data_IF_196114346892
#
_entry.id   IF_196114346892
#
_cell.length_a   1.000
_cell.length_b   1.000
_cell.length_c   1.000
_cell.angle_alpha   90.00
_cell.angle_beta   90.00
_cell.angle_gamma   90.00
#
_symmetry.space_group_name_H-M   'P 1'
#
loop_
_entity.id
_entity.type
_entity.pdbx_description
1 polymer ?
#
# COMPACT_ATOMS: atom_id res chain seq x y z
N UNK A 1 -11.01 -6.95 -4.53
CA UNK A 1 -12.00 -5.79 -4.32
C UNK A 1 -11.10 -4.66 -5.09
N UNK A 2 -11.97 -3.66 -5.85
CA UNK A 2 -11.63 -2.46 -6.16
C UNK A 2 -11.77 -1.50 -5.56
N UNK A 3 -10.19 -0.22 -5.22
CA UNK A 3 -10.67 0.86 -4.76
C UNK A 3 -9.64 1.97 -5.46
N UNK A 4 -10.09 3.11 -5.00
CA UNK A 4 -9.79 3.79 -5.67
C UNK A 4 -8.69 4.32 -4.42
N UNK A 5 -7.32 5.15 -4.12
CA UNK A 5 -6.46 5.61 -3.35
C UNK A 5 -7.29 6.40 -2.06
N UNK A 6 -8.35 7.58 -2.45
CA UNK A 6 -8.78 8.04 -1.59
C UNK A 6 -9.84 7.52 -0.48
N UNK A 7 -10.34 6.40 -0.95
CA UNK A 7 -11.19 5.51 -0.36
C UNK A 7 -10.15 4.52 0.28
N UNK A 8 -9.35 4.50 0.28
CA UNK A 8 -8.81 3.48 0.89
C UNK A 8 -7.95 4.57 1.99
N UNK A 9 -7.01 5.32 2.01
CA UNK A 9 -6.44 6.44 2.10
C UNK A 9 -7.08 7.54 2.78
N UNK A 10 -7.75 8.67 2.39
CA UNK A 10 -8.56 9.52 2.49
C UNK A 10 -9.36 9.95 4.03
N UNK A 11 -10.44 8.55 4.48
CA UNK A 11 -11.09 8.12 5.50
C UNK A 11 -9.72 7.98 6.67
N UNK A 12 -10.27 8.92 7.87
CA UNK A 12 -9.53 8.25 8.89
C UNK A 12 -10.15 7.02 9.25
N UNK A 13 -8.54 5.74 9.08
CA UNK A 13 -8.52 4.77 8.87
C UNK A 13 -7.36 3.95 10.27
N UNK A 14 -7.84 3.34 10.84
CA UNK A 14 -6.91 2.56 11.68
C UNK A 14 -6.47 1.01 11.08
N UNK A 15 -4.96 0.69 11.97
CA UNK A 15 -4.28 -0.47 10.99
C UNK A 15 -5.76 -1.40 11.29
N UNK A 16 -6.45 -1.76 12.35
CA UNK A 16 -7.70 -2.68 11.93
C UNK A 16 -8.47 -2.51 11.31
N UNK A 17 -8.64 -1.50 10.75
CA UNK A 17 -9.40 -1.64 9.09
C UNK A 17 -8.98 -3.03 8.05
N UNK A 18 -7.47 -2.24 7.97
CA UNK A 18 -6.82 -2.79 6.90
C UNK A 18 -6.48 -4.49 7.17
N UNK A 19 -6.49 -4.63 8.57
CA UNK A 19 -6.37 -5.90 9.16
C UNK A 19 -7.54 -6.73 8.60
N UNK A 20 -8.82 -6.13 8.78
CA UNK A 20 -10.31 -6.67 8.30
C UNK A 20 -10.30 -6.72 6.69
N UNK A 21 -9.93 -6.02 6.03
CA UNK A 21 -9.89 -5.58 4.41
C UNK A 21 -8.94 -7.11 4.36
N UNK A 22 -7.68 -7.33 4.74
CA UNK A 22 -6.50 -8.36 4.52
C UNK A 22 -7.24 -9.77 4.67
N UNK A 23 -8.08 -10.34 5.71
CA UNK A 23 -8.75 -11.02 6.34
C UNK A 23 -9.93 -11.20 5.10
N UNK A 24 -10.64 -10.64 4.59
CA UNK A 24 -11.28 -10.39 3.78
C UNK A 24 -11.22 -10.61 2.02
N UNK A 25 -10.09 -10.60 1.86
CA UNK A 25 -9.66 -10.25 0.18
C UNK A 25 -8.34 -10.49 -0.08
N UNK A 26 -7.79 -11.76 -0.14
CA UNK A 26 -6.60 -12.13 -0.93
C UNK A 26 -5.72 -11.26 -2.17
N UNK A 27 -7.01 -10.83 -3.07
CA UNK A 27 -5.91 -9.52 -3.91
C UNK A 27 -7.27 -8.42 -4.03
N UNK A 28 -6.05 -7.11 -3.77
CA UNK A 28 -6.71 -5.87 -3.56
C UNK A 28 -6.02 -4.43 -4.90
N UNK A 29 -6.94 -4.35 -5.51
CA UNK A 29 -7.04 -3.19 -6.66
C UNK A 29 -6.83 -2.27 -6.81
N UNK A 30 -5.79 -1.15 -6.34
CA UNK A 30 -5.33 0.04 -6.54
C UNK A 30 -5.81 0.89 -6.97
N UNK A 31 -6.72 1.36 -7.39
CA UNK A 31 -6.27 2.82 -8.77
C UNK A 31 -6.02 4.09 -8.01
N UNK A 32 -5.34 5.28 -8.85
CA UNK A 32 -5.37 6.72 -8.67
C UNK A 32 -4.41 6.85 -7.58
N UNK A 33 -3.21 6.14 -7.47
CA UNK A 33 -2.44 6.68 -6.14
C UNK A 33 -1.72 7.70 -6.95
N UNK A 34 -1.73 9.03 -6.36
CA UNK A 34 -0.91 9.94 -6.72
C UNK A 34 0.02 10.33 -6.58
N UNK A 35 1.32 10.67 -7.17
CA UNK A 35 2.26 11.45 -6.33
C UNK A 35 2.07 11.92 -5.25
N UNK A 36 2.91 11.41 -3.98
CA UNK A 36 2.93 11.87 -3.18
C UNK A 36 3.72 12.75 -2.45
N UNK A 37 3.54 13.83 -1.96
CA UNK A 37 4.45 15.09 -1.69
C UNK A 37 4.34 15.07 0.02
N UNK A 38 4.69 16.24 0.42
CA UNK A 38 4.73 16.85 2.10
C UNK A 38 3.29 16.95 2.39
N UNK A 39 2.44 17.60 1.10
CA UNK A 39 0.90 17.56 1.49
C UNK A 39 0.25 16.75 1.69
N UNK A 40 0.54 15.42 1.10
CA UNK A 40 -0.18 14.02 1.52
C UNK A 40 0.03 12.99 2.70
N UNK A 41 1.19 13.43 3.16
CA UNK A 41 1.73 12.71 4.59
C UNK A 41 0.71 12.17 5.30
N UNK A 42 -0.32 12.60 5.78
CA UNK A 42 -1.37 11.83 6.60
C UNK A 42 -2.14 10.63 5.52
N UNK A 43 -2.15 10.87 4.51
CA UNK A 43 -2.51 9.12 3.09
C UNK A 43 -1.45 8.81 3.08
N UNK A 44 -0.26 9.29 2.44
CA UNK A 44 1.42 8.55 2.87
C UNK A 44 1.51 7.43 3.68
N UNK A 45 1.14 8.10 5.11
CA UNK A 45 1.12 7.26 6.37
C UNK A 45 0.02 6.11 6.74
N UNK A 46 -1.21 6.07 5.99
CA UNK A 46 -1.80 5.50 5.81
C UNK A 46 -2.11 4.28 4.76
N UNK A 47 -1.13 4.56 3.53
CA UNK A 47 -1.08 4.02 2.57
C UNK A 47 0.65 2.95 3.03
N UNK A 48 1.19 3.19 3.38
CA UNK A 48 2.69 2.67 4.41
C UNK A 48 2.00 2.00 4.97
N UNK A 49 0.66 2.13 6.41
CA UNK A 49 0.26 0.94 6.94
C UNK A 49 -1.11 -0.06 6.31
N UNK A 50 -1.25 0.46 5.43
CA UNK A 50 -2.03 -0.26 4.46
C UNK A 50 -0.69 -1.50 4.09
N UNK A 51 -0.07 -1.07 2.85
CA UNK A 51 1.19 -1.88 2.36
C UNK A 51 1.77 -2.86 3.62
N UNK A 52 1.82 -2.58 5.01
CA UNK A 52 2.53 -3.28 5.61
C UNK A 52 1.96 -3.98 6.15
N UNK A 53 0.57 -4.10 6.41
CA UNK A 53 -0.45 -4.94 6.83
C UNK A 53 -0.72 -6.33 5.42
N UNK A 54 -0.87 -5.44 4.51
CA UNK A 54 -1.28 -6.20 3.64
C UNK A 54 -0.11 -7.41 2.97
N UNK A 55 1.62 -6.56 3.28
CA UNK A 55 2.41 -6.98 3.33
C UNK A 55 2.70 -8.58 3.80
N UNK A 56 2.29 -8.29 5.42
CA UNK A 56 2.60 -9.42 6.36
C UNK A 56 1.57 -10.58 6.02
N UNK A 57 0.07 -10.08 5.23
CA UNK A 57 -1.17 -10.96 5.50
C UNK A 57 -0.34 -11.59 4.33
N UNK A 58 0.28 -11.47 3.27
CA UNK A 58 0.55 -12.04 2.27
C UNK A 58 -0.59 -11.69 1.08
N UNK A 59 -1.31 -10.67 1.22
CA UNK A 59 -2.15 -10.22 0.32
C UNK A 59 -1.78 -9.45 -1.28
N UNK A 60 -2.37 -9.87 -2.43
CA UNK A 60 -1.56 -9.36 -3.47
C UNK A 60 -2.12 -8.12 -3.82
N UNK A 61 -1.44 -7.47 -4.28
CA UNK A 61 -2.10 -5.90 -5.11
C UNK A 61 -1.63 -5.25 -6.41
N UNK A 62 -2.52 -4.88 -6.57
CA UNK A 62 -2.06 -4.82 -8.31
C UNK A 62 -2.81 -3.31 -8.11
N UNK A 63 -1.17 -1.95 -8.76
CA UNK A 63 -2.24 -0.81 -8.43
C UNK A 63 -1.52 0.11 -9.50
N UNK A 64 -2.35 0.68 -9.72
CA UNK A 64 -2.52 2.26 -10.58
C UNK A 64 -1.81 3.32 -9.78
N UNK A 65 -0.65 3.91 -10.30
CA UNK A 65 0.29 5.22 -9.89
C UNK A 65 0.67 5.99 -10.91
N UNK A 66 0.64 7.12 -10.68
CA UNK A 66 1.38 8.88 -11.57
C UNK A 66 2.66 8.17 -11.18
N UNK A 67 3.24 6.99 -10.88
CA UNK A 67 4.92 7.18 -11.11
C UNK A 67 5.11 6.17 -10.22
N UNK A 68 6.62 5.11 -10.90
CA UNK A 68 7.15 4.16 -10.28
C UNK A 68 7.24 4.19 -8.41
N UNK A 69 7.26 3.05 -8.20
CA UNK A 69 7.44 2.92 -6.71
C UNK A 69 8.62 3.90 -6.19
N UNK A 70 9.57 4.00 -6.42
CA UNK A 70 11.51 4.66 -5.85
C UNK A 70 10.86 6.51 -6.24
N UNK A 71 9.66 6.41 -7.27
CA UNK A 71 9.48 8.13 -7.43
C UNK A 71 8.42 8.16 -6.79
N UNK A 72 7.37 7.80 -6.36
CA UNK A 72 6.09 7.39 -5.84
C UNK A 72 5.85 8.83 -4.62
N UNK A 73 7.02 9.08 -3.79
CA UNK A 73 6.89 10.02 -2.92
C UNK A 73 8.21 10.60 -2.89
N UNK A 74 8.18 12.13 -2.79
CA UNK A 74 8.60 13.06 -2.86
C UNK A 74 8.60 14.13 -1.43
N UNK A 75 7.81 13.72 -0.39
CA UNK A 75 7.88 14.53 0.85
C UNK A 75 9.49 14.15 1.65
N UNK A 76 9.35 14.94 2.68
CA UNK A 76 10.76 14.93 3.97
C UNK A 76 10.35 14.03 5.14
N UNK A 77 9.38 14.53 5.39
CA UNK A 77 8.59 13.76 6.46
C UNK A 77 8.43 12.27 7.43
N UNK A 78 8.38 11.29 5.91
CA UNK A 78 8.38 10.47 5.93
C UNK A 78 9.44 9.20 4.77
N UNK A 79 10.32 9.71 4.89
CA UNK A 79 10.75 9.71 3.48
C UNK A 79 11.92 7.99 3.56
N UNK A 80 11.73 8.06 4.81
CA UNK A 80 12.73 6.60 5.62
C UNK A 80 11.68 5.59 5.78
N UNK A 81 10.33 5.85 6.08
CA UNK A 81 9.77 5.02 5.98
C UNK A 81 8.83 4.49 4.68
N UNK A 82 8.73 5.52 3.96
CA UNK A 82 8.49 5.35 2.61
C UNK A 82 9.60 4.89 1.88
N UNK A 83 10.90 4.43 2.36
CA UNK A 83 11.96 3.99 1.36
C UNK A 83 11.69 2.28 1.87
N UNK A 84 10.83 2.15 2.92
CA UNK A 84 10.46 0.62 3.47
C UNK A 84 9.82 -0.14 2.52
N UNK A 85 8.47 1.06 2.33
CA UNK A 85 7.14 0.56 1.68
C UNK A 85 7.68 0.44 0.44
N UNK A 86 8.70 0.79 -0.53
CA UNK A 86 9.00 0.55 -1.94
C UNK A 86 9.98 -0.63 -1.89
N UNK A 87 10.40 -0.91 -1.01
CA UNK A 87 11.03 -1.89 -1.14
C UNK A 87 9.93 -3.50 -0.94
N UNK A 88 9.00 -3.43 0.30
CA UNK A 88 7.80 -3.80 -0.05
C UNK A 88 6.98 -4.40 -0.91
N UNK A 89 6.76 -3.07 -1.79
CA UNK A 89 6.64 -3.33 -3.40
C UNK A 89 6.59 -3.54 -4.50
N UNK A 90 8.20 -3.76 -4.58
CA UNK A 90 9.14 -4.58 -5.14
C UNK A 90 9.37 -6.08 -5.17
N UNK A 91 9.18 -6.35 -3.56
CA UNK A 91 9.21 -7.85 -3.21
C UNK A 91 7.94 -8.35 -3.85
N UNK A 92 6.47 -7.30 -3.63
CA UNK A 92 4.96 -7.86 -3.86
C UNK A 92 5.00 -8.28 -5.11
N UNK A 93 5.85 -8.33 -6.24
CA UNK A 93 5.47 -8.34 -7.87
C UNK A 93 6.81 -8.91 -7.90
N UNK A 94 7.30 -9.85 -7.09
CA UNK A 94 8.24 -11.17 -7.39
C UNK A 94 7.47 -12.67 -7.31
N UNK A 95 7.60 -12.93 -8.32
CA UNK A 95 7.01 -14.93 -8.45
C UNK A 95 6.92 -15.46 -7.04
N UNK A 96 8.00 -15.37 -6.22
CA UNK A 96 7.84 -15.91 -5.23
C UNK A 96 6.93 -15.33 -4.24
N UNK A 97 6.61 -14.12 -4.58
CA UNK A 97 5.32 -13.40 -3.53
C UNK A 97 4.38 -13.65 -3.77
N UNK A 98 3.67 -13.55 -5.11
CA UNK A 98 2.59 -14.32 -6.08
C UNK A 98 2.28 -15.50 -5.60
N UNK A 99 3.36 -16.57 -5.55
CA UNK A 99 3.22 -17.85 -5.39
C UNK A 99 2.92 -18.28 -4.09
N UNK A 100 3.34 -17.46 -3.01
CA UNK A 100 3.01 -17.36 -1.34
C UNK A 100 1.50 -17.62 -1.29
N UNK A 101 1.12 -18.63 -0.03
CA UNK A 101 -0.27 -18.24 0.11
C UNK A 101 -1.03 -17.51 1.12
N UNK A 102 -2.05 -16.35 0.74
CA UNK A 102 -2.67 -15.43 1.78
C UNK A 102 -2.78 -16.31 3.24
N UNK A 103 -2.40 -14.84 4.14
CA UNK A 103 -2.61 -15.14 5.80
C UNK A 103 -2.99 -14.89 5.93
N UNK A 104 -4.71 -15.61 5.95
CA UNK A 104 -6.29 -14.85 6.63
C UNK A 104 -6.00 -14.91 8.28
#
# INVERSE_FOLDING_TARGET
IWCDFNALCGPPRWQNDYLELARCHHTVFISDIPRLDGTWDDRSRRFINLIDVFYDRKVKVVISADAEPDQLYSGVRLAFEFQRTVSRLKEMQSTAYLEAPHKG
#
